data_IF_588742091893
#
_entry.id   IF_588742091893
#
_cell.length_a   1.000
_cell.length_b   1.000
_cell.length_c   1.000
_cell.angle_alpha   90.00
_cell.angle_beta   90.00
_cell.angle_gamma   90.00
#
_symmetry.space_group_name_H-M   'P 1'
#
loop_
_entity.id
_entity.type
_entity.pdbx_description
1 polymer ?
#
# COMPACT_ATOMS: atom_id res chain seq x y z
N UNK A 1 -9.58 23.00 -31.82
CA UNK A 1 -8.63 23.51 -31.05
C UNK A 1 -8.01 22.79 -30.38
N UNK A 2 -6.61 22.06 -31.19
CA UNK A 2 -6.36 20.84 -30.15
C UNK A 2 -5.00 20.93 -30.72
N UNK A 3 -4.43 20.80 -30.01
CA UNK A 3 -2.50 19.50 -30.03
C UNK A 3 -1.54 21.23 -29.53
N UNK A 4 -0.62 20.61 -29.10
CA UNK A 4 0.16 19.65 -28.65
C UNK A 4 1.34 20.24 -27.43
N UNK A 5 1.32 19.08 -26.48
CA UNK A 5 3.14 19.43 -25.35
C UNK A 5 3.78 19.10 -25.77
N UNK A 6 5.20 20.01 -25.61
CA UNK A 6 6.69 19.68 -25.59
C UNK A 6 7.07 19.08 -25.00
N UNK A 7 7.44 17.85 -25.58
CA UNK A 7 8.03 16.49 -25.47
C UNK A 7 9.81 17.51 -25.54
N UNK A 8 10.31 17.39 -24.48
CA UNK A 8 11.94 17.44 -24.30
C UNK A 8 12.91 16.46 -24.80
N UNK A 9 13.34 16.25 -26.07
CA UNK A 9 14.31 15.24 -26.20
C UNK A 9 15.78 15.40 -25.87
N UNK A 10 16.15 14.35 -25.00
CA UNK A 10 17.63 14.51 -24.68
C UNK A 10 18.17 14.00 -26.01
N UNK A 11 19.25 14.97 -26.47
CA UNK A 11 19.98 14.55 -27.83
C UNK A 11 21.46 14.18 -27.26
N UNK A 12 21.63 13.15 -27.72
CA UNK A 12 22.86 12.48 -27.74
C UNK A 12 23.10 12.55 -29.14
N UNK A 13 24.60 13.42 -29.03
CA UNK A 13 25.61 13.82 -29.89
C UNK A 13 25.99 12.95 -30.29
N UNK A 14 26.12 11.98 -31.70
CA UNK A 14 27.35 11.18 -32.41
C UNK A 14 27.50 12.06 -33.98
N UNK A 15 28.21 12.38 -33.94
CA UNK A 15 28.68 13.27 -35.60
C UNK A 15 29.34 12.08 -36.95
N UNK A 16 28.80 12.10 -37.72
CA UNK A 16 29.33 11.15 -39.01
C UNK A 16 28.33 11.39 -40.07
N UNK A 17 28.18 11.86 -40.54
CA UNK A 17 27.67 12.51 -41.61
C UNK A 17 27.29 11.07 -42.69
N UNK A 18 25.84 11.30 -43.03
CA UNK A 18 25.07 10.04 -43.97
C UNK A 18 23.55 9.84 -43.06
N UNK A 19 23.04 9.94 -43.79
CA UNK A 19 21.09 10.15 -43.41
C UNK A 19 20.87 9.57 -42.54
N UNK A 20 20.16 10.03 -41.82
CA UNK A 20 19.78 9.23 -40.44
C UNK A 20 18.56 8.97 -40.72
N UNK A 21 17.74 7.76 -41.48
CA UNK A 21 16.63 7.43 -41.20
C UNK A 21 16.52 7.13 -40.09
N UNK A 22 15.67 7.54 -39.12
CA UNK A 22 15.28 6.94 -38.27
C UNK A 22 14.03 5.74 -37.80
N UNK A 23 14.85 4.79 -37.24
CA UNK A 23 13.68 3.46 -37.16
C UNK A 23 12.23 4.67 -36.20
N UNK A 24 10.98 4.63 -36.67
CA UNK A 24 10.22 4.56 -36.36
C UNK A 24 9.57 3.73 -35.56
N UNK A 25 10.62 3.01 -34.81
CA UNK A 25 10.51 1.68 -34.01
C UNK A 25 9.76 2.47 -32.55
N UNK A 26 8.30 2.63 -32.32
CA UNK A 26 8.64 2.89 -30.53
C UNK A 26 8.40 1.23 -29.79
N UNK A 27 9.83 1.09 -29.82
CA UNK A 27 10.32 0.07 -28.95
C UNK A 27 9.60 0.20 -27.59
N UNK A 28 8.04 -0.65 -27.68
CA UNK A 28 7.39 -0.60 -26.29
C UNK A 28 8.00 -1.20 -25.29
N UNK A 29 9.05 -0.73 -24.25
CA UNK A 29 9.13 -1.54 -23.25
C UNK A 29 8.66 -2.31 -22.62
N UNK A 30 8.55 -3.73 -22.35
CA UNK A 30 7.64 -4.61 -21.65
C UNK A 30 7.41 -4.01 -20.30
N UNK A 31 6.52 -4.01 -19.62
CA UNK A 31 6.21 -3.90 -18.96
C UNK A 31 6.31 -3.70 -17.55
N UNK A 32 7.69 -4.97 -17.37
CA UNK A 32 8.25 -5.30 -16.68
C UNK A 32 9.44 -4.69 -16.02
N UNK A 33 9.95 -4.06 -16.89
CA UNK A 33 11.17 -2.98 -17.04
C UNK A 33 10.49 -1.66 -16.43
N UNK A 34 9.58 -1.24 -16.61
CA UNK A 34 8.95 -0.35 -15.88
C UNK A 34 9.15 -0.53 -14.18
N UNK A 35 9.67 0.72 -13.44
CA UNK A 35 10.07 0.47 -12.22
C UNK A 35 9.51 0.35 -11.17
N UNK A 36 8.92 -0.85 -10.22
CA UNK A 36 7.56 -0.93 -9.29
C UNK A 36 8.30 -0.16 -8.24
N UNK A 37 7.42 1.02 -7.91
CA UNK A 37 7.80 1.88 -6.85
C UNK A 37 7.63 0.91 -5.55
N UNK A 38 7.97 0.86 -4.43
CA UNK A 38 7.61 0.10 -2.80
C UNK A 38 6.27 0.60 -2.83
N UNK A 39 5.67 0.16 -1.78
CA UNK A 39 4.70 0.39 -1.45
C UNK A 39 4.72 1.95 -0.58
N UNK A 40 5.98 2.08 0.03
CA UNK A 40 6.02 3.41 1.17
C UNK A 40 5.48 4.74 -0.26
N UNK A 41 6.55 4.55 -1.50
CA UNK A 41 6.17 5.75 -2.16
C UNK A 41 5.03 5.53 -2.86
N UNK A 42 4.27 4.23 -3.20
CA UNK A 42 2.39 4.66 -3.62
C UNK A 42 1.59 5.03 -2.60
N UNK A 43 2.05 4.75 -1.40
CA UNK A 43 1.17 5.34 -0.53
C UNK A 43 1.53 6.70 0.06
N UNK A 44 2.84 7.33 -0.15
CA UNK A 44 2.76 8.75 0.00
C UNK A 44 2.47 9.15 -1.12
N UNK A 45 2.52 8.99 -2.27
CA UNK A 45 1.99 9.72 -3.72
C UNK A 45 0.12 10.11 -3.50
N UNK A 46 0.10 9.00 -3.01
CA UNK A 46 -1.74 8.72 -2.58
C UNK A 46 -2.30 9.53 -1.69
N UNK A 47 -1.68 9.46 -0.83
CA UNK A 47 -2.08 10.06 0.41
C UNK A 47 -1.52 11.27 0.96
N UNK A 48 -0.32 11.79 0.78
CA UNK A 48 0.33 12.84 1.20
C UNK A 48 -0.40 14.32 -0.06
N UNK A 49 -0.35 15.31 0.58
CA UNK A 49 -0.38 16.55 -0.21
C UNK A 49 1.03 17.19 -0.28
N UNK A 50 1.40 17.82 -1.18
CA UNK A 50 2.95 18.60 -1.32
C UNK A 50 2.99 19.13 0.06
N UNK A 51 4.21 19.54 0.08
CA UNK A 51 4.43 19.72 2.03
C UNK A 51 4.25 21.57 2.04
N UNK A 52 4.12 22.00 0.80
CA UNK A 52 3.47 23.74 0.74
C UNK A 52 1.97 23.32 0.72
N UNK A 53 1.38 22.33 0.45
CA UNK A 53 -0.25 22.15 0.82
C UNK A 53 -0.41 21.82 2.05
N UNK A 54 0.28 20.66 2.50
CA UNK A 54 0.07 20.07 4.29
C UNK A 54 0.29 21.91 5.03
N UNK A 55 1.21 22.38 5.19
CA UNK A 55 1.21 23.76 5.66
C UNK A 55 0.10 25.12 6.01
N UNK A 56 -0.25 25.02 4.29
CA UNK A 56 -1.23 25.52 4.17
C UNK A 56 -2.95 25.06 4.28
N UNK A 57 -3.07 24.27 5.03
CA UNK A 57 -4.60 23.56 5.18
C UNK A 57 -5.05 23.18 4.14
N UNK A 58 -4.58 23.20 3.19
CA UNK A 58 -5.30 22.85 1.67
C UNK A 58 -5.95 21.74 1.28
N UNK A 59 -5.10 20.44 2.25
CA UNK A 59 -6.33 19.26 1.81
C UNK A 59 -7.58 19.15 3.16
N UNK A 60 -8.66 18.77 2.67
CA UNK A 60 -9.98 19.08 2.98
C UNK A 60 -9.69 17.75 4.13
N UNK A 61 -10.38 18.18 5.46
CA UNK A 61 -10.42 16.43 6.76
C UNK A 61 -10.91 15.67 6.14
N UNK A 62 -11.77 15.95 5.77
CA UNK A 62 -13.17 14.89 5.40
C UNK A 62 -12.94 13.85 4.23
N UNK A 63 -12.69 12.88 4.40
CA UNK A 63 -12.27 11.36 3.25
C UNK A 63 -10.78 11.31 3.17
N UNK A 64 -10.19 11.61 4.38
CA UNK A 64 -9.04 11.33 4.21
C UNK A 64 -8.35 9.68 4.30
N UNK A 65 -7.86 9.40 3.03
CA UNK A 65 -7.58 8.01 2.74
C UNK A 65 -6.52 7.64 3.39
N UNK A 66 -6.25 6.77 4.25
CA UNK A 66 -5.36 6.06 5.15
C UNK A 66 -4.52 5.20 4.45
N UNK A 67 -3.34 5.26 4.38
CA UNK A 67 -2.12 4.20 3.59
C UNK A 67 -2.76 2.98 4.74
N UNK A 68 -2.84 1.80 4.04
CA UNK A 68 -3.29 0.37 4.73
C UNK A 68 -2.06 -0.08 4.17
N UNK A 69 -1.67 -1.07 5.14
CA UNK A 69 -0.62 -2.37 4.62
C UNK A 69 -1.08 -3.64 4.59
N UNK A 70 -0.70 -3.97 2.88
CA UNK A 70 -1.00 -4.46 2.28
C UNK A 70 -0.44 -6.22 2.88
N UNK A 71 0.49 -6.12 3.67
CA UNK A 71 1.35 -7.30 3.74
C UNK A 71 0.94 -7.95 5.23
N UNK A 72 -0.12 -7.35 6.02
CA UNK A 72 -1.02 -7.67 6.84
C UNK A 72 -2.03 -8.54 6.64
N UNK A 73 -1.86 -9.97 7.20
CA UNK A 73 -2.65 -11.28 6.90
C UNK A 73 -2.70 -12.05 5.48
N UNK A 74 -1.03 -12.14 4.94
CA UNK A 74 -0.76 -12.74 3.75
C UNK A 74 0.86 -13.54 4.52
N UNK A 75 0.18 -14.59 4.41
CA UNK A 75 1.39 -15.92 4.82
C UNK A 75 2.47 -16.20 3.68
N UNK A 76 3.59 -15.75 3.66
CA UNK A 76 3.91 -16.81 2.58
C UNK A 76 4.03 -17.87 2.36
N UNK A 77 4.24 -18.07 1.07
CA UNK A 77 3.64 -19.72 0.27
C UNK A 77 2.54 -20.00 -0.30
N UNK A 78 1.38 -18.97 0.37
CA UNK A 78 -0.14 -18.84 -0.08
C UNK A 78 -0.11 -17.74 -1.08
N UNK A 79 -0.88 -18.65 -2.28
CA UNK A 79 -1.41 -18.07 -3.36
C UNK A 79 -2.98 -17.82 -3.31
N UNK A 80 -2.88 -17.45 -4.91
CA UNK A 80 -4.25 -17.74 -5.39
C UNK A 80 -4.45 -18.85 -6.19
N UNK A 81 -3.75 -19.75 -6.30
CA UNK A 81 -3.26 -21.10 -6.44
C UNK A 81 -2.45 -21.96 -5.26
N UNK A 82 -3.68 -22.62 -4.81
CA UNK A 82 -3.59 -23.39 -3.81
C UNK A 82 -2.19 -24.97 -3.92
N UNK A 83 -0.82 -24.16 -3.78
CA UNK A 83 -0.28 -25.15 -3.55
C UNK A 83 0.81 -25.27 -2.61
N UNK A 84 0.73 -26.58 -2.21
CA UNK A 84 1.99 -26.95 -1.14
C UNK A 84 3.07 -26.90 -1.41
N UNK A 85 4.49 -25.96 -0.62
CA UNK A 85 5.35 -25.86 -0.72
C UNK A 85 5.96 -26.29 0.56
N UNK A 86 6.43 -27.76 0.19
CA UNK A 86 7.37 -28.37 1.32
C UNK A 86 8.39 -27.07 2.01
N UNK A 87 9.05 -26.78 3.33
CA UNK A 87 9.46 -26.29 4.03
C UNK A 87 9.47 -24.12 3.99
N UNK A 88 8.22 -24.15 3.29
CA UNK A 88 7.65 -22.84 3.61
C UNK A 88 6.49 -22.76 3.84
N UNK A 89 5.38 -23.31 3.68
CA UNK A 89 3.69 -23.26 4.01
C UNK A 89 3.72 -24.49 4.63
N UNK A 90 4.05 -25.70 4.15
CA UNK A 90 4.40 -26.78 5.08
C UNK A 90 5.54 -28.09 5.81
N UNK A 91 5.54 -28.58 6.69
CA UNK A 91 6.99 -28.97 7.27
C UNK A 91 7.40 -30.25 5.48
N UNK A 92 8.98 -30.17 5.84
CA UNK A 92 9.16 -31.00 4.92
C UNK A 92 8.77 -32.72 5.01
N UNK A 93 8.56 -33.07 6.70
CA UNK A 93 8.23 -34.20 6.76
C UNK A 93 6.95 -34.24 7.61
N UNK A 94 5.74 -34.64 7.28
CA UNK A 94 4.66 -35.59 7.72
C UNK A 94 4.88 -36.46 8.09
N UNK A 95 4.98 -36.42 9.43
CA UNK A 95 4.94 -37.97 10.00
C UNK A 95 6.42 -38.76 9.66
N UNK A 96 6.07 -39.61 8.84
CA UNK A 96 7.25 -40.50 8.27
C UNK A 96 7.20 -40.34 6.80
N UNK A 97 6.47 -39.67 5.91
CA UNK A 97 6.51 -39.08 4.85
C UNK A 97 6.69 -37.82 4.57
N UNK A 98 8.08 -37.92 3.27
CA UNK A 98 8.18 -36.73 2.60
C UNK A 98 7.48 -36.14 2.11
N UNK A 99 6.75 -35.08 2.20
CA UNK A 99 5.79 -34.09 1.79
C UNK A 99 6.17 -33.31 0.13
N UNK A 100 5.39 -34.16 -0.81
CA UNK A 100 6.51 -33.76 -2.12
C UNK A 100 4.96 -32.09 -2.74
N UNK A 101 5.76 -31.26 -3.54
CA UNK A 101 4.71 -30.43 -3.93
C UNK A 101 3.70 -30.65 -4.60
N UNK A 102 2.18 -30.13 -4.35
CA UNK A 102 1.38 -30.95 -4.86
C UNK A 102 0.25 -29.37 -4.75
N UNK A 103 -0.38 -29.50 -6.11
CA UNK A 103 -1.01 -28.75 -6.39
C UNK A 103 -2.76 -28.59 -5.72
N UNK A 104 -3.26 -27.92 -4.53
CA UNK A 104 -4.80 -28.73 -3.61
C UNK A 104 -5.46 -27.69 -5.33
N UNK A 105 -7.06 -28.36 -5.17
CA UNK A 105 -8.11 -27.40 -5.09
C UNK A 105 -8.28 -26.15 -4.80
N UNK A 106 -9.17 -25.31 -5.37
CA UNK A 106 -9.03 -24.04 -4.96
C UNK A 106 -10.25 -23.82 -3.36
N UNK A 107 -9.93 -23.48 -2.56
CA UNK A 107 -10.89 -23.74 -1.23
C UNK A 107 -11.37 -21.84 -1.38
N UNK A 108 -12.59 -22.27 -1.11
CA UNK A 108 -13.44 -21.12 -1.20
C UNK A 108 -13.95 -20.96 -0.09
N UNK A 109 -14.21 -21.27 0.74
CA UNK A 109 -13.89 -20.61 2.33
C UNK A 109 -13.08 -20.00 2.74
N UNK A 110 -11.60 -20.04 2.46
CA UNK A 110 -10.21 -19.27 2.71
C UNK A 110 -10.32 -17.80 2.18
N UNK A 111 -11.07 -18.16 0.58
CA UNK A 111 -11.02 -16.90 -0.27
C UNK A 111 -11.93 -15.52 0.55
N UNK A 112 -13.06 -16.51 1.01
CA UNK A 112 -14.28 -15.51 2.43
C UNK A 112 -13.73 -15.24 3.34
N UNK A 113 -12.75 -15.94 4.06
CA UNK A 113 -11.89 -15.45 5.03
C UNK A 113 -11.33 -14.37 5.02
N UNK A 114 -10.44 -14.48 3.96
CA UNK A 114 -9.76 -13.40 3.41
C UNK A 114 -10.11 -11.95 3.16
N UNK A 115 -11.52 -12.33 2.96
CA UNK A 115 -12.12 -11.14 2.34
C UNK A 115 -13.31 -10.50 3.29
N UNK A 116 -13.32 -11.53 4.62
CA UNK A 116 -13.49 -10.90 5.62
C UNK A 116 -12.78 -9.74 6.33
N UNK A 117 -11.70 -10.68 6.63
CA UNK A 117 -10.51 -9.38 7.14
C UNK A 117 -9.70 -8.61 6.64
N UNK A 118 -9.90 -8.40 5.23
CA UNK A 118 -10.13 -7.21 4.63
C UNK A 118 -10.88 -6.34 4.96
N UNK A 119 -12.41 -6.71 5.59
CA UNK A 119 -13.34 -6.10 5.36
C UNK A 119 -13.42 -5.34 6.98
N UNK A 120 -12.86 -6.01 7.82
CA UNK A 120 -12.66 -5.49 9.30
C UNK A 120 -11.66 -4.70 9.73
N UNK A 121 -10.63 -4.69 8.58
CA UNK A 121 -9.62 -3.72 8.66
C UNK A 121 -9.96 -2.23 8.34
N UNK A 122 -11.10 -2.48 7.47
CA UNK A 122 -11.85 -1.25 6.81
C UNK A 122 -12.09 -0.54 7.71
N UNK A 123 -12.70 -0.74 8.91
CA UNK A 123 -13.12 0.00 10.01
C UNK A 123 -12.72 1.30 10.97
N UNK A 124 -12.49 2.43 10.65
CA UNK A 124 -11.99 3.45 11.20
C UNK A 124 -13.14 3.59 12.18
N UNK A 125 -12.79 3.35 13.64
CA UNK A 125 -13.89 3.45 14.62
C UNK A 125 -13.48 5.06 14.80
N UNK A 126 -14.60 5.60 14.87
CA UNK A 126 -14.60 7.48 15.25
C UNK A 126 -14.21 6.88 16.70
N UNK A 127 -13.68 8.16 17.18
CA UNK A 127 -13.07 8.16 18.72
C UNK A 127 -14.79 8.80 19.28
N UNK A 128 -15.86 7.39 19.40
CA UNK A 128 -16.45 8.24 20.29
C UNK A 128 -16.81 8.14 22.05
N UNK A 129 -16.36 8.75 22.45
CA UNK A 129 -16.07 9.04 24.01
C UNK A 129 -17.30 9.21 24.39
N UNK A 130 -17.47 8.39 25.86
CA UNK A 130 -18.31 8.07 26.45
C UNK A 130 -18.95 9.33 27.30
N UNK A 131 -20.40 9.39 27.70
CA UNK A 131 -20.58 10.85 28.62
C UNK A 131 -19.55 11.03 29.61
N UNK A 132 -18.89 10.08 30.39
CA UNK A 132 -18.04 10.36 31.67
C UNK A 132 -17.02 11.06 31.45
N UNK A 133 -16.47 10.62 30.31
CA UNK A 133 -14.98 11.12 29.81
C UNK A 133 -15.01 12.39 29.17
N UNK A 134 -16.17 13.12 28.92
CA UNK A 134 -16.53 14.43 28.09
C UNK A 134 -16.29 15.16 28.89
N UNK A 135 -15.73 16.05 28.54
CA UNK A 135 -16.04 17.70 29.21
C UNK A 135 -16.75 18.65 28.98
N UNK A 136 -17.09 19.97 29.49
CA UNK A 136 -17.83 20.31 29.04
C UNK A 136 -18.98 20.31 27.72
N UNK A 137 -17.82 20.35 26.30
CA UNK A 137 -18.80 20.17 25.18
C UNK A 137 -17.49 19.40 24.37
N UNK A 138 -19.25 18.30 24.09
CA UNK A 138 -19.24 17.23 23.02
C UNK A 138 -17.20 16.36 23.11
N UNK A 139 -16.93 16.64 21.81
CA UNK A 139 -15.50 16.05 21.46
C UNK A 139 -13.98 17.02 21.78
N UNK A 140 -14.71 18.47 22.56
CA UNK A 140 -13.33 18.88 22.86
C UNK A 140 -12.44 18.50 24.46
N UNK A 141 -11.63 19.04 23.90
CA UNK A 141 -11.09 18.70 25.49
C UNK A 141 -11.01 19.91 26.86
N UNK A 142 -11.58 20.89 27.03
CA UNK A 142 -12.01 21.46 27.89
C UNK A 142 -12.58 20.70 28.71
N UNK A 143 -12.32 20.80 29.97
CA UNK A 143 -13.15 20.43 31.04
C UNK A 143 -12.89 18.55 31.11
N UNK A 144 -12.32 17.93 30.74
CA UNK A 144 -11.14 16.83 30.56
C UNK A 144 -10.04 16.39 31.70
N UNK A 145 -9.97 15.67 32.43
CA UNK A 145 -8.70 15.35 33.05
C UNK A 145 -7.85 14.58 32.26
N UNK A 146 -6.82 15.10 32.53
CA UNK A 146 -5.71 14.81 31.47
C UNK A 146 -4.53 13.54 31.99
N UNK A 147 -4.59 13.15 33.70
CA UNK A 147 -3.88 12.58 34.61
C UNK A 147 -3.51 13.25 35.06
N UNK A 148 -2.35 12.50 36.30
CA UNK A 148 -1.23 13.10 37.37
C UNK A 148 -0.49 13.18 36.15
N UNK A 149 0.59 14.52 36.65
CA UNK A 149 1.76 14.60 35.75
C UNK A 149 2.71 13.50 35.78
N UNK A 150 3.72 13.57 34.94
CA UNK A 150 4.62 12.57 34.97
C UNK A 150 5.37 13.17 36.14
N UNK A 151 6.08 11.63 37.10
CA UNK A 151 6.87 11.96 37.71
C UNK A 151 8.51 12.21 37.47
N UNK A 152 8.78 13.76 37.99
CA UNK A 152 10.39 14.28 37.35
C UNK A 152 11.55 13.66 38.43
N UNK A 153 11.84 12.72 38.04
CA UNK A 153 13.89 12.26 38.57
C UNK A 153 13.18 11.00 39.05
N UNK A 154 13.50 10.07 38.18
CA UNK A 154 14.11 8.67 38.22
C UNK A 154 15.56 8.27 37.17
#
# INVERSE_FOLDING_TARGET
MGGGGTERCVQVAVMGGGGMSCPSGSYFLPSFLSPRMPAEDIWKGVTSVSNAGKKRGRGKGMGKKTAKNLNKGQIIGVGRANIVWPGLNSPVMRGRELVTQQKLPEDLERQKALLKMRDEMKTFRSLKLSPLERGWSGTKMPGRSIGAPDPVGE
#
